data_IF_332496213745
#
_entry.id   IF_332496213745
#
_cell.length_a   1.000
_cell.length_b   1.000
_cell.length_c   1.000
_cell.angle_alpha   90.00
_cell.angle_beta   90.00
_cell.angle_gamma   90.00
#
_symmetry.space_group_name_H-M   'P 1'
#
loop_
_entity.id
_entity.type
_entity.pdbx_description
1 polymer ?
#
# COMPACT_ATOMS: atom_id res chain seq x y z
N UNK A 1 8.22 -6.25 -15.21
CA UNK A 1 7.45 -5.39 -14.08
C UNK A 1 6.51 -6.50 -13.71
N UNK A 2 6.46 -7.43 -12.62
CA UNK A 2 5.19 -8.17 -12.47
C UNK A 2 4.11 -7.45 -12.12
N UNK A 3 2.84 -7.89 -13.03
CA UNK A 3 1.36 -7.82 -12.37
C UNK A 3 0.43 -8.61 -11.95
N UNK A 4 -0.06 -8.26 -10.86
CA UNK A 4 -0.76 -9.71 -10.14
C UNK A 4 -1.69 -8.74 -9.83
N UNK A 5 -2.74 -9.78 -9.86
CA UNK A 5 -4.36 -9.86 -8.70
C UNK A 5 -5.37 -9.72 -9.71
N UNK A 6 -6.53 -9.38 -8.91
CA UNK A 6 -7.98 -9.95 -9.76
C UNK A 6 -8.29 -9.78 -10.73
N UNK A 7 -8.61 -8.05 -10.65
CA UNK A 7 -8.79 -7.05 -11.77
C UNK A 7 -7.62 -6.29 -12.06
N UNK A 8 -6.69 -6.32 -13.30
CA UNK A 8 -5.59 -5.35 -13.67
C UNK A 8 -6.31 -3.93 -14.33
N UNK A 9 -5.75 -3.06 -13.79
CA UNK A 9 -6.27 -1.82 -14.83
C UNK A 9 -6.01 -1.89 -16.00
N UNK A 10 -7.05 -1.21 -17.07
CA UNK A 10 -6.82 -0.76 -18.23
C UNK A 10 -5.82 0.28 -18.55
N UNK A 11 -5.87 1.38 -17.62
CA UNK A 11 -5.10 2.14 -17.66
C UNK A 11 -3.93 1.74 -16.80
N UNK A 12 -2.51 1.56 -17.25
CA UNK A 12 -1.37 1.55 -16.31
C UNK A 12 -0.95 3.08 -15.94
N UNK A 13 -0.18 2.78 -15.16
CA UNK A 13 0.59 3.97 -13.84
C UNK A 13 1.37 4.73 -14.84
N UNK A 14 1.78 4.47 -16.01
CA UNK A 14 2.70 5.13 -16.89
C UNK A 14 2.24 6.29 -17.22
N UNK A 15 0.86 6.31 -17.34
CA UNK A 15 -0.57 7.93 -17.06
C UNK A 15 -0.18 8.21 -16.13
N UNK A 16 0.24 7.62 -15.24
CA UNK A 16 -0.27 8.48 -13.41
C UNK A 16 1.69 9.22 -13.41
N UNK A 17 2.55 9.03 -14.77
CA UNK A 17 3.77 9.32 -14.47
C UNK A 17 4.74 7.88 -13.43
N UNK A 18 4.11 6.90 -13.49
CA UNK A 18 5.61 6.52 -12.50
C UNK A 18 5.82 5.38 -13.67
N UNK A 19 7.60 5.06 -13.17
CA UNK A 19 8.09 4.74 -13.90
C UNK A 19 9.09 3.48 -13.45
N UNK A 20 10.07 2.56 -14.40
CA UNK A 20 10.85 1.87 -13.62
C UNK A 20 9.95 0.85 -12.16
N UNK A 21 9.19 0.39 -12.11
CA UNK A 21 8.24 -0.12 -10.87
C UNK A 21 9.22 -2.22 -11.48
N UNK A 22 8.98 -2.39 -9.64
CA UNK A 22 9.31 -3.55 -9.67
C UNK A 22 8.03 -4.69 -10.17
N UNK A 23 7.15 -4.39 -9.23
CA UNK A 23 6.09 -5.10 -9.67
C UNK A 23 4.99 -4.12 -8.98
N UNK A 24 3.64 -4.39 -9.48
CA UNK A 24 2.25 -3.56 -9.19
C UNK A 24 0.93 -4.96 -8.87
N UNK A 25 0.56 -4.74 -7.86
CA UNK A 25 -0.60 -5.09 -7.23
C UNK A 25 -1.69 -4.79 -7.39
N UNK A 26 -2.94 -4.89 -8.01
CA UNK A 26 -3.86 -4.79 -7.99
C UNK A 26 -4.74 -5.25 -7.23
N UNK A 27 -5.99 -4.29 -6.76
CA UNK A 27 -6.72 -5.16 -5.82
C UNK A 27 -6.73 -6.06 -4.83
N UNK A 28 -5.55 -6.48 -4.43
CA UNK A 28 -5.29 -7.77 -3.59
C UNK A 28 -6.47 -7.56 -2.60
N UNK A 29 -6.46 -9.20 -1.96
CA UNK A 29 -7.78 -9.28 -1.31
C UNK A 29 -7.03 -9.23 0.26
N UNK A 30 -7.80 -8.96 1.40
CA UNK A 30 -7.18 -9.02 2.93
C UNK A 30 -6.01 -9.97 3.19
N UNK A 31 -6.55 -11.05 2.71
CA UNK A 31 -5.20 -12.34 2.96
C UNK A 31 -4.11 -11.81 2.12
N UNK A 32 -3.83 -11.38 1.25
CA UNK A 32 -2.57 -10.86 0.17
C UNK A 32 -2.36 -9.85 0.76
N UNK A 33 -2.77 -8.82 0.85
CA UNK A 33 -2.49 -7.53 2.14
C UNK A 33 -1.48 -7.75 3.15
N UNK A 34 -2.09 -8.62 3.73
CA UNK A 34 -1.61 -9.67 5.13
C UNK A 34 -0.13 -9.65 5.09
N UNK A 35 -0.56 -11.27 4.21
CA UNK A 35 0.76 -11.79 3.81
C UNK A 35 2.07 -11.03 2.83
N UNK A 36 1.92 -9.93 2.07
CA UNK A 36 2.76 -8.70 1.86
C UNK A 36 3.55 -8.17 2.92
N UNK A 37 2.35 -7.18 3.79
CA UNK A 37 2.88 -6.72 4.76
C UNK A 37 3.70 -7.75 5.94
N UNK A 38 3.38 -8.86 6.47
CA UNK A 38 4.01 -10.01 7.12
C UNK A 38 6.03 -9.96 6.63
N UNK A 39 5.47 -10.22 5.30
CA UNK A 39 6.96 -10.78 4.46
C UNK A 39 7.76 -9.62 4.36
N UNK A 40 7.45 -8.27 4.30
CA UNK A 40 7.73 -6.93 4.43
C UNK A 40 8.08 -6.01 5.78
N UNK A 41 7.62 -7.24 6.94
CA UNK A 41 8.15 -6.47 7.96
C UNK A 41 7.34 -5.21 8.62
N UNK A 42 6.25 -4.78 7.78
CA UNK A 42 5.69 -3.40 7.87
C UNK A 42 4.83 -3.68 9.22
N UNK A 43 4.74 -4.96 9.52
CA UNK A 43 3.63 -5.13 10.72
C UNK A 43 4.11 -5.54 11.69
N UNK A 44 3.04 -6.43 12.83
CA UNK A 44 2.82 -7.89 13.49
C UNK A 44 1.37 -8.18 13.40
N UNK A 45 1.63 -9.54 13.95
CA UNK A 45 0.45 -10.03 14.36
C UNK A 45 -0.10 -10.27 16.02
N UNK A 46 -0.91 -9.26 16.12
CA UNK A 46 -1.68 -9.25 17.45
C UNK A 46 -2.14 -10.72 17.88
N UNK A 47 -2.66 -10.89 18.99
CA UNK A 47 -3.53 -12.19 20.07
C UNK A 47 -4.43 -12.06 19.01
N UNK A 48 -5.35 -12.77 18.34
CA UNK A 48 -6.58 -12.84 17.73
C UNK A 48 -6.73 -12.66 16.44
N UNK A 49 -5.11 -12.19 15.72
CA UNK A 49 -4.80 -12.59 14.14
C UNK A 49 -5.21 -10.62 13.36
N UNK A 50 -5.64 -9.61 14.63
CA UNK A 50 -5.28 -8.68 13.97
C UNK A 50 -3.90 -7.87 13.64
N UNK A 51 -3.87 -7.73 12.23
CA UNK A 51 -2.47 -6.78 11.85
C UNK A 51 -2.35 -5.68 12.90
N UNK A 52 -0.58 -5.25 13.03
CA UNK A 52 -0.68 -4.18 13.75
C UNK A 52 0.62 -3.83 13.58
N UNK A 53 0.18 -1.88 13.08
CA UNK A 53 1.41 -1.26 12.72
C UNK A 53 1.79 -0.55 13.51
N UNK A 54 2.56 0.41 13.40
CA UNK A 54 3.51 1.91 14.16
C UNK A 54 3.70 2.47 12.96
N UNK A 55 3.11 3.40 13.10
CA UNK A 55 3.61 4.46 12.17
C UNK A 55 4.82 5.64 12.48
N UNK A 56 5.61 5.46 14.07
CA UNK A 56 6.81 6.40 14.16
C UNK A 56 5.96 7.49 14.36
N UNK A 57 6.89 8.10 13.92
CA UNK A 57 6.70 10.21 14.47
C UNK A 57 4.79 10.28 14.41
N UNK A 58 4.32 10.00 13.08
CA UNK A 58 3.54 11.01 12.66
C UNK A 58 2.34 9.70 13.48
N UNK A 59 1.92 9.85 14.32
CA UNK A 59 0.55 9.46 14.82
C UNK A 59 -0.62 9.49 14.56
N UNK A 60 -0.92 11.08 14.14
CA UNK A 60 -2.37 12.02 13.88
C UNK A 60 -2.11 12.43 12.56
N UNK A 61 -3.02 13.60 12.35
CA UNK A 61 -3.20 14.53 11.02
C UNK A 61 -2.19 15.73 11.33
N UNK A 62 -1.54 16.00 10.20
CA UNK A 62 -0.52 17.37 10.01
C UNK A 62 -1.73 18.03 9.25
N UNK A 63 -2.15 19.33 9.70
CA UNK A 63 -3.38 19.92 8.73
C UNK A 63 -2.63 20.88 8.62
N UNK A 64 -1.05 21.52 8.92
CA UNK A 64 -0.23 22.29 8.24
C UNK A 64 0.50 22.19 7.11
N UNK A 65 0.12 20.75 6.54
CA UNK A 65 0.90 19.53 5.20
C UNK A 65 -0.21 19.64 4.24
N UNK A 66 -1.54 19.97 4.71
CA UNK A 66 -2.42 20.04 3.38
C UNK A 66 -2.58 21.11 2.58
N UNK A 67 -2.59 21.21 1.36
CA UNK A 67 -2.75 22.01 0.19
C UNK A 67 -3.90 22.41 -0.81
N UNK A 68 -4.40 23.23 -1.37
CA UNK A 68 -5.21 23.12 -1.75
C UNK A 68 -4.21 23.85 -3.52
N UNK A 69 -4.47 23.21 -5.03
CA UNK A 69 -4.23 23.69 -6.13
C UNK A 69 -4.86 24.70 -6.83
N UNK A 70 -4.37 26.01 -7.08
CA UNK A 70 -5.68 27.03 -7.40
C UNK A 70 -5.86 27.04 -9.02
#
# INVERSE_FOLDING_TARGET
MLQSGPVVSRVGLETHGLKNLGAVHWNLDAAGLYEHAIRRNEGKIAKGGAFVALTGEHTGRSPLDRFIVE
#
